data_IF_905701421494
#
_entry.id   IF_905701421494
#
_cell.length_a   1.000
_cell.length_b   1.000
_cell.length_c   1.000
_cell.angle_alpha   90.00
_cell.angle_beta   90.00
_cell.angle_gamma   90.00
#
_symmetry.space_group_name_H-M   'P 1'
#
loop_
_entity.id
_entity.type
_entity.pdbx_description
1 polymer ?
#
# COMPACT_ATOMS: atom_id res chain seq x y z
N UNK A 1 29.06 8.60 37.25
CA UNK A 1 27.72 8.92 37.50
C UNK A 1 27.33 10.15 37.27
N UNK A 2 26.74 10.70 35.95
CA UNK A 2 26.54 11.54 35.14
C UNK A 2 24.74 11.51 34.29
N UNK A 3 24.47 12.37 35.83
CA UNK A 3 23.10 12.43 35.40
C UNK A 3 22.94 13.94 34.24
N UNK A 4 22.98 13.52 32.90
CA UNK A 4 22.99 14.45 32.07
C UNK A 4 21.38 14.36 31.40
N UNK A 5 20.76 15.37 31.52
CA UNK A 5 19.71 16.07 31.22
C UNK A 5 19.08 15.46 30.19
N UNK A 6 18.02 14.65 30.59
CA UNK A 6 16.78 14.57 30.05
C UNK A 6 15.89 16.00 29.47
N UNK A 7 16.59 16.66 28.74
CA UNK A 7 15.92 17.92 28.16
C UNK A 7 15.04 17.26 27.74
N UNK A 8 13.90 17.58 28.21
CA UNK A 8 12.20 16.81 27.29
C UNK A 8 12.31 17.61 26.00
N UNK A 9 11.98 17.53 24.78
CA UNK A 9 12.14 17.92 23.69
C UNK A 9 10.25 17.44 23.55
N UNK A 10 9.78 18.16 24.27
CA UNK A 10 8.15 18.90 24.20
C UNK A 10 8.08 19.43 23.34
N UNK A 11 8.84 18.58 21.81
CA UNK A 11 8.32 19.49 20.67
C UNK A 11 6.82 19.18 20.09
N UNK A 12 5.98 19.33 21.12
CA UNK A 12 4.74 20.22 20.83
C UNK A 12 5.20 21.46 19.77
N UNK A 13 5.37 20.71 18.60
CA UNK A 13 4.85 21.58 17.51
C UNK A 13 3.34 21.91 17.59
N UNK A 14 3.34 23.81 18.23
CA UNK A 14 2.04 24.18 18.32
C UNK A 14 2.41 24.49 17.01
N UNK A 15 1.35 23.76 16.72
CA UNK A 15 0.81 24.49 15.55
C UNK A 15 -0.28 25.76 15.89
N UNK A 16 1.07 26.98 15.40
CA UNK A 16 0.15 27.68 15.34
C UNK A 16 -0.90 27.77 13.85
N UNK A 17 -1.52 27.15 14.03
CA UNK A 17 -2.78 27.68 13.01
C UNK A 17 -3.13 29.19 13.03
N UNK A 18 -2.40 29.64 11.92
CA UNK A 18 -3.61 30.79 11.41
C UNK A 18 -4.58 30.93 11.77
N UNK A 19 -4.86 30.79 12.72
CA UNK A 19 -6.38 30.48 13.34
C UNK A 19 -7.36 32.04 12.81
N UNK A 20 -8.10 31.45 11.78
CA UNK A 20 -8.58 32.06 11.06
C UNK A 20 -9.29 33.18 12.22
N UNK A 21 -9.05 33.82 12.29
CA UNK A 21 -10.14 35.26 13.36
C UNK A 21 -11.49 34.89 12.75
N UNK A 22 -12.08 34.59 13.78
CA UNK A 22 -13.72 34.06 13.87
C UNK A 22 -14.37 35.43 13.03
N UNK A 23 -14.76 35.57 12.41
CA UNK A 23 -16.18 36.04 11.18
C UNK A 23 -16.36 37.13 12.45
N UNK A 24 -16.10 38.45 12.56
CA UNK A 24 -16.83 39.23 13.07
C UNK A 24 -18.57 39.52 13.42
N UNK A 25 -18.94 39.58 14.55
CA UNK A 25 -20.48 39.96 14.56
C UNK A 25 -21.29 40.52 13.07
N UNK A 26 -20.88 41.34 12.57
CA UNK A 26 -20.79 42.19 11.42
C UNK A 26 -20.55 41.51 10.25
N UNK A 27 -19.61 41.00 10.30
CA UNK A 27 -19.71 39.97 8.69
C UNK A 27 -20.71 39.03 8.62
N UNK A 28 -20.83 38.24 9.85
CA UNK A 28 -21.71 37.09 9.67
C UNK A 28 -23.15 37.94 9.57
N UNK A 29 -23.57 38.94 10.28
CA UNK A 29 -24.77 39.32 9.57
C UNK A 29 -25.09 39.68 8.33
N UNK A 30 -23.88 40.54 7.79
CA UNK A 30 -23.52 40.73 6.32
C UNK A 30 -23.51 39.23 5.28
N UNK A 31 -22.82 38.27 5.89
CA UNK A 31 -23.07 37.23 4.92
C UNK A 31 -24.43 36.36 4.91
N UNK A 32 -24.94 36.34 5.93
CA UNK A 32 -26.36 36.33 6.55
C UNK A 32 -27.28 36.82 5.68
N UNK A 33 -27.43 38.11 5.60
CA UNK A 33 -28.09 39.18 4.74
C UNK A 33 -28.06 38.74 3.20
N UNK A 34 -26.48 38.71 2.66
CA UNK A 34 -26.13 38.43 1.38
C UNK A 34 -26.71 36.82 1.09
N UNK A 35 -26.75 36.00 1.86
CA UNK A 35 -26.88 34.69 1.47
C UNK A 35 -28.43 34.31 1.48
N UNK A 36 -29.21 35.19 2.53
CA UNK A 36 -30.75 35.23 2.35
C UNK A 36 -31.39 35.82 0.79
N UNK A 37 -30.65 37.03 0.61
CA UNK A 37 -31.12 37.99 -0.72
C UNK A 37 -30.29 36.87 -1.73
N UNK A 38 -29.63 36.34 -1.91
CA UNK A 38 -28.91 35.03 -3.18
C UNK A 38 -29.97 34.10 -3.33
N UNK A 39 -30.43 33.32 -2.02
CA UNK A 39 -30.99 31.92 -1.90
C UNK A 39 -32.79 32.81 -2.56
N UNK A 40 -33.45 33.89 -2.04
CA UNK A 40 -34.15 34.25 -2.53
C UNK A 40 -34.65 34.58 -3.53
N UNK A 41 -33.49 35.29 -4.24
CA UNK A 41 -33.39 35.58 -5.65
C UNK A 41 -33.04 34.28 -6.33
N UNK A 42 -32.82 33.22 -6.37
CA UNK A 42 -32.31 31.63 -7.01
C UNK A 42 -33.66 30.99 -6.73
N UNK A 43 -34.39 31.11 -5.50
CA UNK A 43 -35.46 30.93 -5.65
C UNK A 43 -36.61 31.47 -6.56
N UNK A 44 -37.05 32.48 -6.39
CA UNK A 44 -37.94 33.20 -7.36
C UNK A 44 -37.52 32.96 -9.23
N UNK A 45 -36.22 33.07 -9.33
CA UNK A 45 -35.54 32.84 -10.73
C UNK A 45 -36.11 31.82 -11.18
N UNK A 46 -36.18 30.57 -10.42
CA UNK A 46 -36.60 29.00 -11.09
C UNK A 46 -37.69 28.55 -11.48
N UNK A 47 -38.72 29.90 -10.90
CA UNK A 47 -39.70 29.60 -10.89
C UNK A 47 -40.11 31.07 -12.47
N UNK A 48 -39.52 32.10 -12.71
CA UNK A 48 -39.68 32.79 -13.75
C UNK A 48 -38.35 33.11 -14.57
N UNK A 49 -37.45 31.94 -15.11
CA UNK A 49 -36.56 32.04 -15.85
C UNK A 49 -36.19 30.44 -16.71
N UNK A 50 -36.81 30.58 -18.02
CA UNK A 50 -36.18 29.96 -18.47
C UNK A 50 -34.56 29.23 -18.43
N UNK A 51 -33.73 29.86 -17.64
CA UNK A 51 -32.53 29.64 -17.37
C UNK A 51 -32.07 28.97 -16.26
N UNK A 52 -32.41 27.42 -16.11
CA UNK A 52 -31.91 26.81 -15.29
C UNK A 52 -30.97 26.77 -14.83
N UNK A 53 -29.41 27.25 -15.43
CA UNK A 53 -28.38 27.20 -14.98
C UNK A 53 -28.11 28.48 -14.18
N UNK A 54 -28.45 29.30 -14.23
CA UNK A 54 -28.46 30.67 -13.58
C UNK A 54 -28.78 30.69 -11.96
N UNK A 55 -30.14 29.96 -11.97
CA UNK A 55 -30.82 30.04 -10.60
C UNK A 55 -30.28 28.98 -10.21
N UNK A 56 -29.51 27.57 -10.34
CA UNK A 56 -28.94 26.62 -9.85
C UNK A 56 -27.75 27.03 -9.03
N UNK A 57 -27.08 28.18 -9.92
CA UNK A 57 -25.38 28.52 -9.43
C UNK A 57 -26.03 29.68 -8.30
N UNK A 58 -27.44 30.66 -8.67
CA UNK A 58 -27.25 31.12 -7.25
C UNK A 58 -27.74 30.98 -5.92
N UNK A 59 -28.32 29.67 -6.12
CA UNK A 59 -28.96 28.87 -4.27
C UNK A 59 -27.72 28.04 -4.20
N UNK A 60 -26.98 27.67 -4.69
CA UNK A 60 -25.57 27.20 -4.05
C UNK A 60 -24.71 28.01 -3.84
N UNK A 61 -24.40 29.03 -4.35
CA UNK A 61 -23.63 30.27 -3.92
C UNK A 61 -24.79 31.18 -2.28
N UNK A 62 -26.02 30.89 -2.25
CA UNK A 62 -26.81 31.09 -1.30
C UNK A 62 -26.30 30.36 -0.19
N UNK A 63 -26.53 29.41 -0.04
CA UNK A 63 -26.50 28.35 0.27
C UNK A 63 -25.09 28.39 1.27
N UNK A 64 -24.09 28.38 0.12
CA UNK A 64 -22.71 28.44 1.13
C UNK A 64 -22.82 30.07 1.91
N UNK A 65 -22.78 30.92 1.76
CA UNK A 65 -23.09 32.28 2.50
C UNK A 65 -24.05 31.83 3.71
N UNK A 66 -25.25 31.32 3.72
CA UNK A 66 -25.77 30.79 5.03
C UNK A 66 -25.00 30.19 5.86
N UNK A 67 -24.22 29.00 5.57
CA UNK A 67 -23.54 28.39 5.95
C UNK A 67 -22.18 29.47 6.90
N UNK A 68 -21.66 30.00 6.07
CA UNK A 68 -20.47 30.57 6.69
C UNK A 68 -21.40 31.40 8.04
N UNK A 69 -22.31 32.05 7.54
CA UNK A 69 -22.67 32.90 8.90
C UNK A 69 -23.36 31.97 9.94
N UNK A 70 -23.64 30.79 9.68
CA UNK A 70 -23.89 29.81 11.01
C UNK A 70 -22.58 29.51 11.33
N UNK A 71 -21.61 28.76 10.98
CA UNK A 71 -20.37 28.64 11.41
C UNK A 71 -19.44 29.56 11.47
N UNK A 72 -19.73 30.99 11.50
CA UNK A 72 -18.65 31.67 11.76
C UNK A 72 -16.97 31.58 10.49
N UNK A 73 -17.42 30.52 9.94
CA UNK A 73 -15.95 30.53 9.37
C UNK A 73 -16.02 31.03 8.14
N UNK A 74 -15.42 31.70 7.42
CA UNK A 74 -15.38 31.67 5.92
C UNK A 74 -14.39 30.49 4.60
N UNK A 75 -15.90 30.37 4.59
CA UNK A 75 -14.98 29.59 3.15
C UNK A 75 -14.10 30.17 1.86
N UNK A 76 -12.92 30.73 2.93
CA UNK A 76 -12.31 31.15 1.39
C UNK A 76 -11.74 30.01 0.09
N UNK A 77 -12.64 29.92 -0.75
CA UNK A 77 -12.05 29.43 -1.98
C UNK A 77 -10.32 28.67 -1.77
N UNK A 78 -9.78 29.76 -1.41
CA UNK A 78 -8.25 29.44 -1.68
C UNK A 78 -7.61 28.57 -0.53
N UNK A 79 -8.40 28.09 0.35
CA UNK A 79 -8.04 27.36 1.39
C UNK A 79 -8.21 25.99 1.30
N UNK A 80 -8.99 25.87 0.70
CA UNK A 80 -9.27 24.30 -0.11
C UNK A 80 -8.29 23.93 0.03
N UNK A 81 -7.63 24.43 -1.17
CA UNK A 81 -6.03 24.40 -2.05
C UNK A 81 -5.11 24.31 -0.71
N UNK A 82 -4.94 25.44 0.05
CA UNK A 82 -3.90 25.27 1.25
C UNK A 82 -4.04 24.01 1.73
N UNK A 83 -5.33 23.90 2.33
CA UNK A 83 -5.30 22.79 3.53
C UNK A 83 -5.30 20.99 2.70
N UNK A 84 -5.30 21.05 1.10
CA UNK A 84 -4.80 20.12 0.26
C UNK A 84 -3.03 19.92 0.42
N UNK A 85 -2.82 21.23 0.30
CA UNK A 85 -1.05 21.05 0.14
C UNK A 85 -0.59 21.14 1.88
N UNK A 86 -1.55 21.36 2.50
CA UNK A 86 -0.66 21.04 4.12
C UNK A 86 -0.68 19.61 4.54
N UNK A 87 -2.38 18.53 3.63
CA UNK A 87 -2.07 17.52 3.68
C UNK A 87 -0.69 16.97 3.40
N UNK A 88 -0.83 17.34 2.59
CA UNK A 88 0.63 16.79 1.07
C UNK A 88 1.88 16.77 1.89
N UNK A 89 1.96 17.79 2.67
CA UNK A 89 3.00 18.55 3.09
C UNK A 89 3.59 17.49 4.36
N UNK A 90 2.02 17.24 5.07
CA UNK A 90 2.28 16.91 6.25
C UNK A 90 2.58 14.97 6.10
N UNK A 91 1.69 14.56 5.03
CA UNK A 91 1.92 13.42 4.28
C UNK A 91 3.16 12.94 4.18
N UNK A 92 4.24 13.92 3.15
CA UNK A 92 5.78 13.80 2.61
C UNK A 92 6.29 13.52 3.62
N UNK A 93 6.33 14.68 4.99
CA UNK A 93 7.20 14.37 6.08
C UNK A 93 6.72 13.17 6.97
N UNK A 94 5.54 12.59 6.84
CA UNK A 94 5.29 11.18 7.47
C UNK A 94 6.13 10.04 7.34
N UNK A 95 6.14 10.19 5.65
CA UNK A 95 6.53 9.07 4.64
C UNK A 95 7.89 9.30 4.84
N UNK A 96 8.76 11.05 4.98
CA UNK A 96 10.23 10.94 5.00
C UNK A 96 10.77 10.22 6.20
N UNK A 97 9.64 10.14 7.74
CA UNK A 97 10.00 10.01 8.98
C UNK A 97 9.32 8.27 8.80
N UNK A 98 8.78 7.79 8.53
CA UNK A 98 8.81 6.23 8.31
C UNK A 98 10.06 4.98 7.28
N UNK A 99 10.47 6.13 6.73
CA UNK A 99 11.67 5.83 5.58
C UNK A 99 12.72 5.89 6.58
N UNK A 100 12.86 6.71 7.57
CA UNK A 100 14.18 6.87 8.46
C UNK A 100 14.11 5.83 9.20
N UNK A 101 12.71 5.43 10.27
CA UNK A 101 12.80 4.51 11.05
C UNK A 101 13.45 3.59 11.23
N UNK A 102 13.22 2.07 11.95
CA UNK A 102 13.72 1.12 11.42
C UNK A 102 12.15 -0.08 11.06
N UNK A 103 12.41 -0.91 10.27
CA UNK A 103 11.42 -1.37 9.56
C UNK A 103 10.52 -1.73 10.95
N UNK A 104 10.13 -2.10 11.89
CA UNK A 104 8.97 -2.05 12.41
C UNK A 104 8.39 -0.93 12.49
N UNK A 105 8.87 -0.27 13.39
CA UNK A 105 8.53 1.07 13.70
C UNK A 105 7.98 1.95 12.05
N UNK A 106 8.81 2.22 10.86
CA UNK A 106 8.21 2.00 9.79
C UNK A 106 7.16 1.79 9.57
N UNK A 107 6.86 0.44 9.92
CA UNK A 107 5.15 -0.01 9.80
C UNK A 107 4.11 0.35 10.21
N UNK A 108 4.50 0.91 11.73
CA UNK A 108 3.64 0.97 12.54
C UNK A 108 3.09 2.31 12.08
N UNK A 109 4.29 3.28 11.60
CA UNK A 109 3.87 4.56 11.16
C UNK A 109 3.11 4.16 9.78
N UNK A 110 3.62 3.91 9.06
CA UNK A 110 2.59 3.55 7.64
C UNK A 110 1.28 3.37 7.83
N UNK A 111 0.77 2.11 8.72
CA UNK A 111 -0.37 1.87 9.29
C UNK A 111 -0.91 2.66 9.78
N UNK A 112 -0.59 3.51 10.86
CA UNK A 112 -1.20 5.04 11.05
C UNK A 112 -1.62 5.77 10.08
N UNK A 113 -0.41 5.84 9.18
CA UNK A 113 -0.98 6.86 8.32
C UNK A 113 -1.66 6.89 7.52
N UNK A 114 -2.00 5.66 7.11
CA UNK A 114 -3.22 4.50 6.05
C UNK A 114 -4.22 4.79 6.49
N UNK A 115 -4.77 4.45 8.53
CA UNK A 115 -5.76 4.85 8.82
C UNK A 115 -6.53 6.07 9.24
N UNK A 116 -5.41 7.22 9.23
CA UNK A 116 -5.94 8.31 9.15
C UNK A 116 -5.85 8.92 8.16
N UNK A 117 -5.37 8.81 6.99
CA UNK A 117 -5.64 9.62 5.75
C UNK A 117 -5.35 8.42 4.41
N UNK A 118 -7.03 8.27 4.30
CA UNK A 118 -6.95 7.67 2.73
C UNK A 118 -6.14 7.55 1.78
N UNK A 119 -6.20 8.84 1.53
CA UNK A 119 -5.06 9.16 0.01
C UNK A 119 -3.99 8.41 0.27
N UNK A 120 -3.41 7.97 1.09
CA UNK A 120 -2.22 7.91 1.00
C UNK A 120 -1.81 6.49 0.50
N UNK A 121 -3.04 5.51 0.66
CA UNK A 121 -3.13 4.58 -0.06
C UNK A 121 -2.65 4.41 -2.03
N UNK A 122 -2.60 5.65 -2.12
CA UNK A 122 -2.69 6.08 -3.94
C UNK A 122 -0.95 6.73 -4.00
N UNK A 123 -0.86 7.16 -2.74
CA UNK A 123 0.68 7.95 -2.75
C UNK A 123 1.74 7.15 -3.21
N UNK A 124 2.31 7.59 -4.52
CA UNK A 124 3.51 6.91 -5.02
C UNK A 124 4.65 6.26 -3.63
N UNK A 125 4.64 7.37 -2.89
CA UNK A 125 5.73 7.16 -2.31
C UNK A 125 5.65 6.46 -0.89
N UNK A 126 4.05 6.18 -0.28
CA UNK A 126 3.92 5.61 0.63
C UNK A 126 3.79 3.97 0.01
N UNK A 127 3.36 4.12 -1.10
CA UNK A 127 3.24 2.46 -1.79
C UNK A 127 4.70 2.19 -2.15
N UNK A 128 5.90 2.96 -2.41
CA UNK A 128 7.04 2.20 -2.57
C UNK A 128 7.97 2.13 -1.03
N UNK A 129 7.41 3.05 -0.53
CA UNK A 129 7.58 2.26 1.05
C UNK A 129 6.85 1.30 1.59
N UNK A 130 5.59 0.62 1.17
CA UNK A 130 5.01 -0.17 1.86
C UNK A 130 5.45 -1.27 1.02
N UNK A 131 5.94 -1.46 -0.27
CA UNK A 131 6.97 -2.21 -1.33
C UNK A 131 8.09 -2.56 -0.42
N UNK A 132 9.07 -1.07 0.16
CA UNK A 132 10.00 -1.88 0.51
C UNK A 132 10.12 -2.49 1.92
N UNK A 133 9.50 -1.84 2.72
CA UNK A 133 8.91 -2.93 4.07
C UNK A 133 9.06 -4.13 3.89
N UNK A 134 7.70 -5.03 3.04
CA UNK A 134 7.39 -6.03 2.75
C UNK A 134 9.06 -6.84 2.33
N UNK A 135 9.47 -6.03 1.00
CA UNK A 135 10.87 -6.51 0.65
C UNK A 135 11.55 -7.22 2.32
N UNK A 136 12.53 -5.99 2.67
CA UNK A 136 12.84 -6.16 4.40
C UNK A 136 12.11 -7.29 5.31
N UNK A 137 10.79 -7.10 5.20
CA UNK A 137 10.08 -8.34 6.45
C UNK A 137 10.75 -9.51 5.71
N UNK A 138 10.48 -10.22 4.66
CA UNK A 138 10.87 -11.37 3.77
C UNK A 138 11.88 -11.59 3.96
N UNK A 139 12.86 -10.43 4.08
CA UNK A 139 14.57 -10.79 4.10
C UNK A 139 14.62 -11.80 5.48
N UNK A 140 13.89 -10.87 6.64
CA UNK A 140 13.96 -11.17 7.61
C UNK A 140 13.27 -12.63 8.00
N UNK A 141 12.23 -12.72 7.63
CA UNK A 141 11.78 -13.66 7.54
C UNK A 141 12.39 -15.01 6.70
N UNK A 142 12.93 -14.75 6.10
CA UNK A 142 13.77 -15.82 5.38
C UNK A 142 14.82 -16.37 5.98
N UNK A 143 15.68 -15.19 6.78
CA UNK A 143 16.82 -15.30 7.64
C UNK A 143 16.28 -16.25 8.99
N UNK A 144 15.35 -15.94 9.21
CA UNK A 144 14.95 -16.61 10.40
C UNK A 144 14.56 -18.04 10.30
N UNK A 145 14.14 -18.09 8.93
CA UNK A 145 13.27 -19.64 8.59
C UNK A 145 14.62 -20.33 8.15
N UNK A 146 15.76 -20.12 8.43
CA UNK A 146 17.11 -20.59 7.43
C UNK A 146 17.27 -21.80 8.49
N UNK A 147 17.93 -23.25 8.52
CA UNK A 147 18.74 -24.20 8.65
C UNK A 147 19.90 -24.06 9.10
N UNK A 148 20.78 -24.50 9.92
CA UNK A 148 22.05 -24.25 10.49
C UNK A 148 22.93 -24.55 8.88
N UNK A 149 22.62 -25.14 8.76
CA UNK A 149 23.57 -25.46 7.12
C UNK A 149 23.41 -24.88 5.98
N UNK A 150 21.93 -24.24 6.01
CA UNK A 150 21.65 -23.44 4.38
C UNK A 150 22.67 -22.28 4.05
N UNK A 151 22.14 -21.50 3.24
CA UNK A 151 22.86 -20.61 2.89
C UNK A 151 21.24 -19.73 2.33
N UNK A 152 21.39 -18.02 2.71
CA UNK A 152 20.75 -17.22 1.62
C UNK A 152 20.97 -16.52 1.24
N UNK A 153 21.14 -16.19 -0.22
CA UNK A 153 21.37 -15.09 -1.63
C UNK A 153 20.71 -14.40 -1.64
N UNK A 154 21.18 -12.87 -1.05
CA UNK A 154 20.89 -11.65 -1.63
C UNK A 154 21.01 -11.10 -3.41
N UNK A 155 19.89 -10.94 -3.72
CA UNK A 155 20.11 -10.29 -5.73
C UNK A 155 20.30 -9.11 -4.86
N UNK A 156 21.48 -8.38 -5.80
CA UNK A 156 21.77 -7.15 -5.52
C UNK A 156 20.86 -5.91 -6.25
N UNK A 157 19.99 -6.43 -7.22
CA UNK A 157 18.85 -5.80 -7.78
C UNK A 157 17.83 -6.53 -8.93
N UNK A 158 17.02 -6.95 -7.85
CA UNK A 158 15.88 -7.89 -8.96
C UNK A 158 15.06 -7.21 -9.64
N UNK A 159 15.00 -7.67 -10.73
CA UNK A 159 14.36 -7.17 -12.08
C UNK A 159 12.84 -7.86 -11.33
N UNK A 160 11.53 -7.68 -12.62
CA UNK A 160 10.96 -8.37 -12.64
C UNK A 160 10.67 -9.30 -12.91
N UNK A 161 10.34 -10.63 -12.14
CA UNK A 161 10.56 -12.02 -12.52
C UNK A 161 11.96 -12.46 -11.87
N UNK A 162 12.83 -11.97 -11.83
CA UNK A 162 14.27 -12.31 -10.38
C UNK A 162 13.52 -12.72 -9.05
N UNK A 163 14.41 -13.72 -8.35
CA UNK A 163 13.97 -14.18 -7.05
C UNK A 163 14.46 -12.63 -6.43
N UNK A 164 13.80 -12.11 -5.28
CA UNK A 164 14.39 -11.53 -3.87
C UNK A 164 15.44 -12.08 -3.36
N UNK A 165 14.91 -13.52 -3.04
CA UNK A 165 16.36 -14.26 -2.39
C UNK A 165 16.47 -15.78 -2.93
N UNK A 166 17.23 -16.32 -2.70
CA UNK A 166 17.82 -17.77 -3.53
C UNK A 166 18.03 -18.45 -1.61
N UNK A 167 17.76 -19.18 -1.64
CA UNK A 167 17.56 -19.82 -0.36
C UNK A 167 18.67 -21.35 -1.29
N UNK A 168 19.52 -21.46 -0.76
CA UNK A 168 20.59 -22.78 -1.33
C UNK A 168 20.76 -23.68 0.07
N UNK A 169 20.24 -24.75 0.15
CA UNK A 169 19.79 -26.25 0.94
C UNK A 169 21.15 -26.98 1.45
N UNK A 170 21.41 -27.16 2.05
CA UNK A 170 22.91 -28.23 2.25
C UNK A 170 22.52 -29.40 1.11
N UNK A 171 21.58 -29.61 1.16
CA UNK A 171 21.89 -30.43 -0.74
C UNK A 171 22.13 -30.14 -1.59
N UNK A 172 21.93 -29.17 -1.87
CA UNK A 172 22.67 -28.20 -3.25
C UNK A 172 21.02 -27.54 -3.87
N UNK A 173 20.44 -27.61 -3.68
CA UNK A 173 19.05 -27.30 -3.75
C UNK A 173 19.12 -25.52 -3.87
N UNK A 174 18.54 -25.17 -4.72
CA UNK A 174 18.09 -23.34 -4.87
C UNK A 174 16.26 -23.26 -5.13
N UNK A 175 16.00 -22.71 -3.98
CA UNK A 175 14.50 -22.30 -3.61
C UNK A 175 14.57 -20.87 -4.29
N UNK A 176 14.18 -20.63 -5.16
CA UNK A 176 13.63 -18.63 -5.27
C UNK A 176 12.66 -18.14 -4.25
N UNK A 177 13.11 -17.41 -4.00
CA UNK A 177 11.92 -16.44 -2.85
C UNK A 177 11.29 -14.90 -3.60
N UNK A 178 10.37 -15.49 -3.55
CA UNK A 178 10.02 -13.63 -4.54
C UNK A 178 8.68 -12.74 -3.28
N UNK A 179 8.60 -11.48 -3.17
CA UNK A 179 7.91 -10.85 -2.50
C UNK A 179 7.01 -10.26 -3.53
N UNK A 180 5.89 -10.52 -3.68
CA UNK A 180 4.48 -10.09 -4.67
C UNK A 180 3.43 -9.42 -3.71
N UNK A 181 3.47 -8.48 -4.78
CA UNK A 181 2.66 -7.16 -4.11
C UNK A 181 1.93 -6.39 -5.72
N UNK A 182 0.63 -6.50 -5.14
CA UNK A 182 -0.11 -5.92 -6.49
C UNK A 182 -1.13 -4.53 -6.04
N UNK A 183 -1.02 -3.63 -6.91
CA UNK A 183 -1.90 -2.44 -6.23
C UNK A 183 -2.66 -2.26 -7.30
N UNK A 184 -3.52 -2.61 -8.35
CA UNK A 184 -3.99 -2.95 -9.52
C UNK A 184 -5.52 -2.88 -8.42
N UNK A 185 -5.95 -1.87 -8.52
CA UNK A 185 -7.67 -2.10 -8.36
C UNK A 185 -8.56 -2.72 -9.22
N UNK A 186 -8.15 -3.40 -9.83
CA UNK A 186 -8.75 -5.07 -10.49
C UNK A 186 -8.69 -5.55 -9.70
N UNK A 187 -7.07 -6.23 -9.13
CA UNK A 187 -6.59 -7.12 -8.92
C UNK A 187 -6.09 -8.05 -10.00
N UNK A 188 -6.48 -7.42 -10.79
CA UNK A 188 -5.80 -8.59 -12.49
C UNK A 188 -4.31 -8.11 -13.01
N UNK A 189 -3.37 -9.34 -12.95
CA UNK A 189 -2.25 -9.03 -13.47
C UNK A 189 -2.53 -8.98 -15.57
N UNK A 190 -1.41 -7.96 -15.34
CA UNK A 190 -1.62 -7.95 -17.41
C UNK A 190 -0.73 -8.97 -18.01
N UNK A 191 -1.24 -9.65 -19.42
CA UNK A 191 -0.85 -10.82 -20.07
C UNK A 191 0.71 -10.50 -19.81
N UNK A 192 1.02 -9.18 -20.36
CA UNK A 192 2.38 -8.92 -20.70
C UNK A 192 3.54 -9.15 -19.43
N UNK A 193 2.92 -8.36 -18.02
CA UNK A 193 3.77 -8.73 -16.63
C UNK A 193 3.59 -10.09 -16.55
N UNK A 194 3.11 -11.16 -16.84
CA UNK A 194 2.46 -12.71 -17.09
C UNK A 194 3.62 -13.58 -17.62
N UNK A 195 3.72 -12.83 -18.88
CA UNK A 195 4.71 -13.36 -19.69
C UNK A 195 5.87 -12.95 -19.45
N UNK A 196 6.49 -11.62 -18.99
CA UNK A 196 7.90 -11.44 -18.43
C UNK A 196 8.33 -12.28 -17.12
N UNK A 197 7.37 -12.18 -16.43
CA UNK A 197 8.07 -12.79 -15.30
C UNK A 197 8.26 -13.95 -15.46
N UNK A 198 7.19 -15.03 -16.09
CA UNK A 198 7.47 -16.37 -16.04
C UNK A 198 8.91 -16.94 -17.21
N UNK A 199 8.90 -16.01 -18.15
CA UNK A 199 9.85 -16.11 -18.94
C UNK A 199 11.51 -15.83 -18.25
N UNK A 200 11.73 -14.95 -17.33
CA UNK A 200 12.55 -14.22 -16.48
C UNK A 200 12.66 -15.71 -15.33
N UNK A 201 11.63 -16.10 -14.43
CA UNK A 201 11.27 -17.06 -13.28
C UNK A 201 11.82 -18.63 -13.99
N UNK A 202 11.85 -18.50 -15.36
CA UNK A 202 12.03 -19.90 -16.14
C UNK A 202 13.97 -20.10 -16.39
N UNK A 203 14.54 -18.68 -16.31
CA UNK A 203 15.80 -18.29 -16.46
C UNK A 203 16.62 -18.80 -15.42
N UNK A 204 15.50 -18.47 -13.96
CA UNK A 204 16.57 -18.67 -12.57
C UNK A 204 16.78 -19.62 -12.11
N UNK A 205 17.99 -20.15 -11.61
CA UNK A 205 18.43 -21.15 -11.58
C UNK A 205 18.15 -21.97 -10.11
N UNK A 206 16.75 -21.94 -10.27
CA UNK A 206 16.03 -22.48 -9.05
C UNK A 206 15.35 -23.41 -9.16
N UNK A 207 15.31 -24.53 -8.48
CA UNK A 207 14.59 -25.98 -8.51
C UNK A 207 13.03 -25.78 -8.23
N UNK A 208 12.75 -24.49 -7.22
CA UNK A 208 11.17 -24.26 -7.04
C UNK A 208 11.32 -22.96 -6.27
N UNK A 209 10.08 -22.33 -6.53
CA UNK A 209 9.47 -20.83 -6.19
C UNK A 209 8.69 -20.70 -5.15
N UNK A 210 9.01 -19.95 -4.09
CA UNK A 210 8.16 -19.51 -3.26
C UNK A 210 7.82 -18.17 -3.52
N UNK A 211 6.33 -18.13 -3.28
CA UNK A 211 5.85 -16.73 -3.82
C UNK A 211 5.08 -16.11 -2.55
N UNK A 212 5.86 -15.02 -2.00
CA UNK A 212 4.90 -14.29 -0.95
C UNK A 212 4.31 -13.40 -0.80
N UNK A 213 3.01 -13.40 -0.96
CA UNK A 213 2.27 -12.53 -1.41
C UNK A 213 0.91 -11.67 -0.47
N UNK A 214 1.08 -10.41 -0.45
CA UNK A 214 0.92 -9.32 0.62
C UNK A 214 -0.78 -8.59 0.18
N UNK A 215 -1.60 -9.39 -0.30
CA UNK A 215 -2.54 -9.05 -0.55
C UNK A 215 -3.57 -10.11 -1.10
N UNK A 216 -4.89 -8.98 -1.59
CA UNK A 216 -6.41 -9.89 -1.83
C UNK A 216 -6.53 -11.04 -3.10
N UNK A 217 -5.55 -10.63 -4.03
CA UNK A 217 -5.18 -10.79 -5.44
C UNK A 217 -4.85 -12.06 -5.59
N UNK A 218 -5.09 -13.28 -4.46
CA UNK A 218 -4.80 -14.70 -4.48
C UNK A 218 -5.52 -15.79 -6.09
N UNK A 219 -6.57 -15.46 -6.50
CA UNK A 219 -6.89 -16.08 -8.14
C UNK A 219 -6.05 -16.04 -9.03
N UNK A 220 -5.61 -14.23 -9.15
CA UNK A 220 -4.82 -14.38 -10.26
C UNK A 220 -3.67 -14.85 -9.97
N UNK A 221 -2.84 -14.53 -8.92
CA UNK A 221 -1.49 -15.17 -8.38
C UNK A 221 -1.55 -16.84 -8.80
N UNK A 222 -2.65 -17.38 -8.33
CA UNK A 222 -2.80 -19.03 -8.14
C UNK A 222 -2.68 -19.21 -10.01
N UNK A 223 -3.74 -18.30 -10.36
CA UNK A 223 -3.31 -18.59 -12.08
C UNK A 223 -1.68 -18.34 -13.18
N UNK A 224 -1.60 -17.43 -12.26
CA UNK A 224 0.15 -16.77 -12.77
C UNK A 224 1.24 -18.56 -12.42
N UNK A 225 1.05 -18.60 -11.07
CA UNK A 225 1.27 -19.86 -10.47
C UNK A 225 1.41 -21.12 -11.36
N UNK A 226 0.20 -21.30 -11.45
CA UNK A 226 -0.62 -23.00 -12.43
C UNK A 226 0.12 -22.35 -13.61
N UNK A 227 0.48 -21.66 -14.51
CA UNK A 227 0.92 -20.55 -15.49
C UNK A 227 2.59 -20.88 -15.37
N UNK A 228 3.46 -20.53 -14.29
CA UNK A 228 4.66 -21.06 -14.19
C UNK A 228 5.05 -22.50 -14.01
N UNK A 229 4.35 -22.64 -13.61
CA UNK A 229 4.46 -24.47 -12.67
C UNK A 229 4.07 -24.95 -14.52
N UNK A 230 3.30 -25.06 -14.99
CA UNK A 230 3.13 -25.92 -16.44
C UNK A 230 4.54 -25.49 -17.21
N UNK A 231 4.82 -23.93 -17.76
CA UNK A 231 6.26 -22.89 -18.95
C UNK A 231 7.37 -23.59 -18.40
N UNK A 232 7.84 -23.99 -16.63
CA UNK A 232 9.08 -23.77 -15.83
C UNK A 232 9.23 -25.35 -16.17
N UNK A 233 8.13 -25.95 -15.41
CA UNK A 233 8.31 -27.46 -15.21
C UNK A 233 8.90 -27.56 -13.50
N UNK A 234 8.77 -26.28 -12.67
CA UNK A 234 9.38 -26.12 -11.18
C UNK A 234 7.96 -26.04 -10.09
N UNK A 235 8.23 -26.33 -9.44
CA UNK A 235 7.37 -25.98 -8.36
C UNK A 235 6.97 -24.68 -7.52
N UNK A 236 5.70 -24.33 -7.61
CA UNK A 236 5.41 -22.94 -7.01
C UNK A 236 4.49 -23.09 -5.84
N UNK A 237 5.58 -22.73 -4.36
CA UNK A 237 4.42 -22.50 -3.35
C UNK A 237 3.94 -20.72 -3.18
N UNK A 238 2.95 -20.66 -2.69
CA UNK A 238 2.14 -19.36 -2.68
C UNK A 238 1.91 -19.18 -0.82
N UNK A 239 2.32 -18.38 -0.10
CA UNK A 239 2.10 -17.68 1.06
C UNK A 239 1.49 -16.70 1.19
N UNK A 240 0.36 -16.62 2.20
CA UNK A 240 -0.42 -15.44 2.47
C UNK A 240 0.11 -14.55 3.44
N UNK A 241 0.94 -13.07 3.14
CA UNK A 241 1.36 -12.76 4.16
C UNK A 241 0.80 -12.36 5.20
N UNK A 242 -0.51 -12.53 5.43
CA UNK A 242 -1.66 -11.79 6.26
C UNK A 242 -0.90 -12.78 7.31
N UNK A 243 -0.40 -13.90 7.87
CA UNK A 243 -0.43 -14.22 8.85
C UNK A 243 1.53 -14.68 9.66
N UNK A 244 1.84 -13.47 8.82
CA UNK A 244 3.69 -13.19 9.38
C UNK A 244 4.35 -13.95 9.96
N UNK A 245 5.33 -14.07 9.50
CA UNK A 245 6.46 -15.21 9.70
C UNK A 245 6.58 -16.46 10.37
N UNK A 246 4.94 -17.36 10.45
CA UNK A 246 4.93 -18.30 10.63
C UNK A 246 4.59 -19.38 8.93
N UNK A 247 4.11 -18.71 8.25
CA UNK A 247 3.63 -18.89 7.01
C UNK A 247 5.15 -19.03 5.86
N UNK A 248 5.85 -18.54 6.40
CA UNK A 248 6.75 -18.36 5.88
C UNK A 248 8.13 -19.67 5.36
N UNK A 249 7.93 -20.50 7.20
CA UNK A 249 8.82 -21.65 7.30
C UNK A 249 7.94 -22.82 6.90
N UNK A 250 6.74 -22.12 7.29
CA UNK A 250 5.68 -24.00 6.32
C UNK A 250 5.89 -23.68 4.84
N UNK A 251 5.47 -22.47 4.21
CA UNK A 251 5.37 -22.75 2.58
C UNK A 251 7.18 -22.98 2.14
N UNK A 252 7.90 -22.76 2.69
CA UNK A 252 8.90 -23.55 2.69
C UNK A 252 9.23 -24.93 2.94
N UNK A 253 9.01 -25.58 4.07
CA UNK A 253 8.57 -27.08 4.07
C UNK A 253 7.60 -27.60 3.20
N UNK A 254 6.77 -26.97 2.86
CA UNK A 254 5.61 -27.47 1.85
C UNK A 254 5.94 -27.74 0.20
N UNK A 255 6.92 -26.63 -0.20
CA UNK A 255 7.48 -26.41 -1.70
C UNK A 255 8.71 -27.45 -1.36
N UNK A 256 9.43 -27.69 -0.29
CA UNK A 256 10.50 -28.60 -0.25
C UNK A 256 9.84 -30.03 -0.77
N UNK A 257 8.74 -30.71 0.48
CA UNK A 257 8.08 -31.75 0.35
C UNK A 257 7.38 -32.26 -0.99
N UNK A 258 7.32 -30.64 -2.21
CA UNK A 258 6.62 -31.29 -3.38
C UNK A 258 7.74 -31.57 -5.00
N UNK A 259 8.79 -30.74 -4.42
CA UNK A 259 10.09 -30.77 -5.03
C UNK A 259 11.24 -31.64 -5.12
N UNK A 260 11.09 -32.28 -4.09
CA UNK A 260 11.26 -33.86 -3.28
C UNK A 260 10.74 -35.16 -3.54
N UNK A 261 9.25 -35.03 -3.57
CA UNK A 261 8.37 -36.47 -4.41
C UNK A 261 9.38 -36.99 -5.28
N UNK A 262 10.42 -38.14 -4.83
CA UNK A 262 10.83 -39.07 -5.72
C UNK A 262 10.19 -39.65 -6.44
N UNK A 263 10.11 -39.88 -7.71
CA UNK A 263 9.33 -40.60 -8.59
C UNK A 263 9.42 -41.92 -8.18
N UNK A 264 10.22 -42.47 -7.35
CA UNK A 264 10.15 -43.66 -6.97
C UNK A 264 8.61 -45.01 -7.25
N UNK A 265 8.01 -44.34 -6.97
CA UNK A 265 6.40 -45.65 -6.84
C UNK A 265 5.83 -45.63 -7.71
N UNK A 266 5.82 -45.03 -9.30
CA UNK A 266 5.04 -44.86 -10.50
C UNK A 266 5.84 -46.02 -11.36
N UNK A 267 6.95 -46.96 -11.25
CA UNK A 267 7.09 -47.78 -12.05
C UNK A 267 7.10 -49.24 -11.74
N UNK A 268 7.15 -49.37 -10.42
CA UNK A 268 6.49 -50.94 -10.18
C UNK A 268 5.02 -51.55 -10.58
N UNK A 269 4.31 -50.78 -10.51
CA UNK A 269 2.65 -50.82 -10.33
C UNK A 269 2.23 -51.34 -12.08
N UNK A 270 3.74 -51.49 -13.00
CA UNK A 270 2.90 -51.57 -14.77
C UNK A 270 3.69 -53.47 -15.52
N UNK A 271 4.06 -54.54 -14.27
CA UNK A 271 4.57 -55.40 -14.96
C UNK A 271 3.77 -56.85 -14.29
N UNK A 272 2.43 -56.56 -14.33
CA UNK A 272 2.08 -57.81 -13.81
C UNK A 272 0.45 -58.07 -14.14
N UNK A 273 0.83 -58.46 -15.86
CA UNK A 273 -0.49 -59.29 -16.54
C UNK A 273 0.60 -59.69 -17.81
#
# INVERSE_FOLDING_TARGET
MSQSEIHGVNARMQFDSAEADPLSRWQRAGAATAGILLAGAGSVAMFVSENGAGSAVSLVVGAVFILMAITGMPFLGGRLMDAELMMGRRRARLIKQAKAAPPLDARVLLDDLILTDRGVIDDPNAVALDFALLLDEVRYAAGEALEPDDSLHHTSNPQIGDPLLVLERSTGQRLGIYAMSAKSESGRLSATFSDQFTARAAHAECDGYLWVAAAPFQDDLRSLAARTERETGKAVGIVDWSTRNVGLRRGIDDLDNRVFRVPEQSAEEGTGA
#
